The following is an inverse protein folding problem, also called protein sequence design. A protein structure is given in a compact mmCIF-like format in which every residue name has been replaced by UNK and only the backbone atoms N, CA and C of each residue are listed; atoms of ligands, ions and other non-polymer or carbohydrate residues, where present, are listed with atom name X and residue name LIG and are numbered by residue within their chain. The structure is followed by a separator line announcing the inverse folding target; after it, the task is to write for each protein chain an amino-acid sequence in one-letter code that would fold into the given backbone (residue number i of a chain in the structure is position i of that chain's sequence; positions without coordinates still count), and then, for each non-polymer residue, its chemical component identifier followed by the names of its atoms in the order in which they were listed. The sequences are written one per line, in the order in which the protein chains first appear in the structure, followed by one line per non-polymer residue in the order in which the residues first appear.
data_IF_368227440577
#
_entry.id   IF_368227440577
#
_cell.length_a   1.000
_cell.length_b   1.000
_cell.length_c   1.000
_cell.angle_alpha   90.00
_cell.angle_beta   90.00
_cell.angle_gamma   90.00
#
_symmetry.space_group_name_H-M   'P 1'
#
loop_
_entity.id
_entity.type
_entity.pdbx_description
1 polymer ?
#
# COMPACT_ATOMS: atom_id res chain seq x y z
N UNK A 1 -5.83 10.60 1.27
CA UNK A 1 -4.58 9.86 2.03
C UNK A 1 -3.76 9.56 1.44
N UNK A 2 -2.56 9.17 2.46
CA UNK A 2 -0.91 8.82 1.86
C UNK A 2 -1.20 7.22 1.51
N UNK A 3 -2.02 6.13 2.05
CA UNK A 3 -2.37 4.90 2.13
C UNK A 3 -3.11 4.75 0.92
N UNK A 4 -4.21 5.58 0.46
CA UNK A 4 -4.99 5.54 -1.21
C UNK A 4 -3.84 5.59 -2.22
N UNK A 5 -3.08 6.52 -2.24
CA UNK A 5 -1.67 6.86 -3.47
C UNK A 5 -1.18 5.73 -3.37
N UNK A 6 -0.36 5.38 -2.57
CA UNK A 6 0.79 4.26 -2.68
C UNK A 6 -0.20 2.69 -3.03
N UNK A 7 -1.68 2.36 -2.21
CA UNK A 7 -2.01 1.11 -3.18
C UNK A 7 -2.48 1.58 -4.40
N UNK A 8 -2.74 3.22 -4.95
CA UNK A 8 -3.18 3.53 -6.32
C UNK A 8 -1.87 2.87 -7.17
N UNK A 9 -0.82 3.52 -6.45
CA UNK A 9 0.79 2.92 -6.93
C UNK A 9 0.78 1.54 -7.50
N UNK A 10 0.92 0.40 -6.33
CA UNK A 10 0.93 -0.35 -6.19
C UNK A 10 0.26 -1.56 -7.25
N UNK A 11 -1.14 -1.03 -7.56
CA UNK A 11 -2.28 -1.51 -8.09
C UNK A 11 -1.51 -1.07 -9.80
N UNK A 12 -1.35 -0.16 -10.13
CA UNK A 12 -0.85 0.25 -11.26
C UNK A 12 0.35 -0.31 -11.63
N UNK A 13 1.89 -1.18 -10.77
CA UNK A 13 2.33 -1.51 -11.11
C UNK A 13 1.91 -2.95 -11.57
N UNK A 14 0.87 -3.30 -11.24
CA UNK A 14 0.32 -4.74 -11.42
C UNK A 14 1.10 -4.73 -13.02
N UNK A 15 1.05 -4.58 -13.99
CA UNK A 15 1.25 -4.36 -15.22
C UNK A 15 2.79 -4.73 -15.09
N UNK A 16 3.36 -4.83 -14.32
CA UNK A 16 4.97 -5.35 -13.63
C UNK A 16 5.28 -6.22 -12.61
N UNK A 17 4.22 -6.33 -11.52
CA UNK A 17 3.80 -7.33 -10.31
C UNK A 17 3.28 -7.93 -10.30
N UNK A 18 2.72 -9.41 -10.22
CA UNK A 18 1.88 -10.16 -10.19
C UNK A 18 1.53 -10.09 -8.42
N UNK A 19 0.37 -10.73 -8.03
CA UNK A 19 -0.40 -10.43 -6.82
C UNK A 19 0.42 -11.10 -5.62
N UNK A 20 1.12 -11.89 -5.78
CA UNK A 20 2.35 -12.57 -5.04
C UNK A 20 3.94 -11.86 -4.73
N UNK A 21 4.11 -11.12 -5.62
CA UNK A 21 5.32 -10.32 -5.60
C UNK A 21 4.31 -8.87 -4.81
N UNK A 22 3.66 -8.55 -5.30
CA UNK A 22 3.21 -7.58 -3.86
C UNK A 22 3.14 -7.55 -2.42
N UNK A 23 3.08 -8.79 -2.02
CA UNK A 23 3.28 -9.52 -0.60
C UNK A 23 4.96 -9.74 -0.45
N UNK A 24 5.60 -9.76 -1.58
CA UNK A 24 6.51 -10.52 -1.08
C UNK A 24 8.10 -9.34 -2.03
N UNK A 25 7.87 -9.03 -2.58
CA UNK A 25 8.88 -7.76 -3.16
C UNK A 25 9.18 -7.00 -2.15
N UNK A 26 9.91 -6.87 -1.35
CA UNK A 26 10.73 -6.15 -0.02
C UNK A 26 11.90 -6.09 -0.50
N UNK A 27 12.41 -4.75 -0.23
CA UNK A 27 14.59 -4.34 -0.57
C UNK A 27 14.58 -5.46 0.57
N UNK A 28 16.22 -6.27 0.28
CA UNK A 28 16.90 -6.93 0.66
C UNK A 28 17.49 -6.78 2.09
N UNK A 29 17.36 -6.60 3.18
CA UNK A 29 18.28 -6.26 4.22
C UNK A 29 19.80 -5.46 4.34
N UNK A 30 19.71 -4.20 4.46
CA UNK A 30 20.67 -3.74 3.71
C UNK A 30 21.35 -2.77 5.05
N UNK A 31 21.65 -3.34 5.79
CA UNK A 31 22.35 -2.60 7.54
C UNK A 31 23.12 -1.60 7.71
N UNK A 32 23.85 -1.50 6.03
CA UNK A 32 24.92 -0.17 6.25
C UNK A 32 23.97 0.97 5.17
N UNK A 33 23.10 0.77 4.71
CA UNK A 33 22.10 1.89 3.92
C UNK A 33 20.98 2.70 5.13
N UNK A 34 20.02 1.56 5.81
CA UNK A 34 19.01 1.86 6.60
C UNK A 34 18.61 1.15 8.03
N UNK A 35 18.27 1.55 8.56
CA UNK A 35 17.92 0.96 10.14
C UNK A 35 17.21 -0.01 9.82
N UNK A 36 17.66 -1.30 11.20
CA UNK A 36 17.00 -2.51 10.86
C UNK A 36 15.70 -2.92 11.30
N UNK A 37 15.04 -1.84 11.79
CA UNK A 37 13.23 -1.22 11.90
C UNK A 37 12.43 -1.75 10.38
N UNK A 38 13.41 -1.15 9.50
CA UNK A 38 12.92 -1.17 8.10
C UNK A 38 12.99 -2.42 7.21
N UNK A 39 13.53 -3.66 7.69
CA UNK A 39 13.48 -4.79 7.44
C UNK A 39 12.35 -5.57 7.14
N UNK A 40 12.11 -6.57 6.65
CA UNK A 40 10.78 -7.14 5.92
C UNK A 40 10.11 -8.03 7.42
N UNK A 41 11.43 -8.43 7.82
CA UNK A 41 10.90 -9.36 9.21
C UNK A 41 11.04 -8.37 10.79
N UNK A 42 11.26 -7.09 10.58
CA UNK A 42 11.03 -6.17 11.94
C UNK A 42 9.75 -6.19 11.92
N UNK A 43 9.43 -6.53 13.45
CA UNK A 43 8.29 -6.13 13.90
C UNK A 43 7.73 -4.61 13.88
N UNK A 44 6.51 -4.77 13.21
CA UNK A 44 5.99 -3.55 13.64
C UNK A 44 5.32 -3.24 15.16
N UNK A 45 5.95 -3.19 16.05
CA UNK A 45 5.99 -2.76 17.34
C UNK A 45 4.37 -2.64 18.07
N UNK A 46 3.61 -1.67 17.77
CA UNK A 46 2.42 -1.32 18.02
C UNK A 46 1.27 -2.27 17.58
N UNK A 47 1.50 -2.84 16.74
CA UNK A 47 0.81 -4.17 15.97
C UNK A 47 1.81 -5.75 15.83
N UNK A 48 1.82 -6.24 17.32
CA UNK A 48 2.58 -6.88 17.44
C UNK A 48 1.44 -8.30 17.15
N UNK A 49 1.62 -9.35 16.55
CA UNK A 49 2.76 -10.11 16.28
C UNK A 49 3.02 -9.73 14.75
N UNK A 50 2.60 -8.68 13.89
CA UNK A 50 2.58 -8.02 12.77
C UNK A 50 4.48 -7.92 12.16
N UNK A 51 4.74 -8.25 10.94
CA UNK A 51 6.19 -8.01 10.59
C UNK A 51 5.85 -6.50 9.07
N UNK A 52 6.46 -5.83 8.67
CA UNK A 52 6.57 -5.28 7.92
C UNK A 52 6.22 -5.61 6.72
N UNK A 53 6.49 -7.18 6.38
CA UNK A 53 6.06 -7.48 5.55
C UNK A 53 4.54 -7.92 5.19
N UNK A 54 4.21 -8.38 6.71
CA UNK A 54 2.71 -8.33 6.27
C UNK A 54 1.72 -7.45 6.63
N UNK A 55 1.79 -6.55 6.36
CA UNK A 55 1.55 -5.06 6.00
C UNK A 55 1.70 -5.14 4.67
N UNK A 56 2.26 -6.00 4.05
CA UNK A 56 2.21 -5.28 2.27
C UNK A 56 0.90 -6.53 1.82
N UNK A 57 -0.40 -7.28 2.58
CA UNK A 57 -0.95 -8.41 2.14
C UNK A 57 -1.73 -7.46 1.28
N UNK A 58 -2.55 -8.44 0.61
CA UNK A 58 -3.95 -8.11 -0.29
C UNK A 58 -5.04 -7.98 0.41
N UNK A 59 -5.08 -8.70 0.98
CA UNK A 59 -6.07 -9.00 2.17
C UNK A 59 -7.02 -8.19 2.98
N UNK A 60 -6.07 -7.18 3.17
CA UNK A 60 -6.60 -5.61 3.99
C UNK A 60 -7.67 -4.98 2.70
N UNK A 61 -7.12 -4.42 1.66
CA UNK A 61 -7.80 -4.01 0.48
C UNK A 61 -9.06 -5.52 -0.42
N UNK A 62 -8.73 -6.67 0.11
CA UNK A 62 -9.85 -7.51 -0.38
C UNK A 62 -11.01 -8.02 0.47
N UNK A 63 -10.69 -8.00 2.21
CA UNK A 63 -11.79 -7.90 3.45
C UNK A 63 -11.92 -7.26 4.23
N UNK A 64 -11.18 -5.94 4.27
CA UNK A 64 -11.05 -4.88 5.73
C UNK A 64 -11.36 -3.94 5.31
N UNK A 65 -10.97 -3.33 4.13
CA UNK A 65 -11.83 -1.61 3.40
C UNK A 65 -11.22 -1.80 1.96
N UNK A 66 -12.12 -0.58 1.18
CA UNK A 66 -11.86 0.13 -0.11
C UNK A 66 -11.91 1.36 0.12
N UNK A 67 -11.43 1.87 -0.72
CA UNK A 67 -11.69 3.48 -1.64
C UNK A 67 -12.04 3.88 -2.32
N UNK A 68 -12.79 4.67 -1.95
CA UNK A 68 -13.56 5.19 -2.64
C UNK A 68 -12.62 6.37 -3.68
N UNK A 69 -13.44 6.14 -4.92
CA UNK A 69 -12.95 6.84 -6.32
C UNK A 69 -12.31 8.52 -6.26
N UNK A 70 -11.37 8.80 -6.39
CA UNK A 70 -11.10 9.84 -6.44
C UNK A 70 -12.09 10.75 -7.29
N UNK A 71 -12.63 12.21 -6.43
CA UNK A 71 -14.06 12.86 -7.11
C UNK A 71 -13.04 13.46 -8.45
N UNK A 72 -13.58 12.81 -9.85
CA UNK A 72 -13.53 12.96 -11.38
C UNK A 72 -14.58 14.38 -11.57
N UNK A 73 -14.33 15.64 -12.05
CA UNK A 73 -14.82 16.80 -12.86
C UNK A 73 -15.54 16.02 -14.09
N UNK A 74 -17.02 16.32 -14.38
CA UNK A 74 -17.59 16.61 -15.87
C UNK A 74 -18.19 17.26 -16.16
N UNK A 75 -18.31 17.31 -17.57
CA UNK A 75 -19.43 18.37 -17.88
C UNK A 75 -20.43 18.87 -17.33
N UNK A 76 -21.24 17.95 -16.82
CA UNK A 76 -22.48 17.75 -16.06
C UNK A 76 -22.20 17.77 -14.57
N UNK A 77 -20.64 17.70 -13.94
CA UNK A 77 -20.55 18.28 -12.55
C UNK A 77 -19.07 18.52 -12.52
N UNK A 78 -19.47 20.38 -12.49
CA UNK A 78 -18.13 21.33 -12.78
C UNK A 78 -17.34 21.06 -11.32
N UNK A 79 -18.15 20.90 -10.49
CA UNK A 79 -17.90 21.07 -8.92
C UNK A 79 -17.25 19.91 -8.44
N UNK A 80 -16.99 18.51 -9.30
CA UNK A 80 -16.57 17.01 -8.64
C UNK A 80 -16.69 16.90 -7.18
N UNK A 81 -17.93 17.77 -7.01
CA UNK A 81 -18.20 17.15 -5.27
C UNK A 81 -17.68 17.77 -4.07
N UNK A 82 -17.09 18.86 -4.33
CA UNK A 82 -15.55 19.72 -3.82
C UNK A 82 -16.85 20.50 -2.79
N UNK A 83 -16.84 20.10 -1.39
CA UNK A 83 -17.29 21.26 -0.30
C UNK A 83 -16.74 21.94 0.17
#
# INVERSE_FOLDING_TARGET
MIDSIWEMWRQLRQLCQTREQRETDYPPPLDDCYPKTHFANASLKELDPFTNQDALSNSYTDNMYEYEKRPTCSSLKPDCGSR
#
